data_IF_823915859083
#
_entry.id   IF_823915859083
#
_cell.length_a   1.000
_cell.length_b   1.000
_cell.length_c   1.000
_cell.angle_alpha   90.00
_cell.angle_beta   90.00
_cell.angle_gamma   90.00
#
_symmetry.space_group_name_H-M   'P 1'
#
loop_
_entity.id
_entity.type
_entity.pdbx_description
1 polymer ?
#
# COMPACT_ATOMS: atom_id res chain seq x y z
N UNK A 1 35.80 10.99 -20.11
CA UNK A 1 34.87 11.98 -18.92
C UNK A 1 35.01 10.99 -17.95
N UNK A 2 35.21 11.26 -16.57
CA UNK A 2 35.59 10.34 -15.06
C UNK A 2 34.44 10.48 -14.62
N UNK A 3 34.21 9.62 -13.67
CA UNK A 3 33.12 9.99 -12.31
C UNK A 3 33.85 11.03 -11.31
N UNK A 4 33.52 11.82 -11.30
CA UNK A 4 34.21 12.93 -9.83
C UNK A 4 34.27 11.85 -8.97
N UNK A 5 35.30 12.33 -7.47
CA UNK A 5 35.91 11.53 -7.01
C UNK A 5 34.77 11.47 -5.54
N UNK A 6 34.14 12.57 -5.49
CA UNK A 6 33.33 12.16 -4.22
C UNK A 6 31.85 11.98 -4.39
N UNK A 7 31.70 10.81 -5.78
CA UNK A 7 30.73 10.61 -6.10
C UNK A 7 31.06 8.90 -6.57
N UNK A 8 32.56 8.32 -6.39
CA UNK A 8 32.92 7.02 -7.04
C UNK A 8 32.75 5.91 -5.49
N UNK A 9 31.87 5.19 -6.25
CA UNK A 9 31.66 4.01 -4.95
C UNK A 9 29.66 4.16 -5.14
N UNK A 10 29.63 4.87 -5.97
CA UNK A 10 27.86 5.09 -5.46
C UNK A 10 27.06 4.51 -5.78
N UNK A 11 25.95 4.06 -6.04
CA UNK A 11 24.65 3.13 -6.89
C UNK A 11 23.59 3.88 -7.50
N UNK A 12 23.17 3.94 -8.47
CA UNK A 12 21.68 4.17 -8.80
C UNK A 12 20.63 2.62 -8.54
N UNK A 13 19.58 2.92 -8.74
CA UNK A 13 18.56 1.76 -8.29
C UNK A 13 17.54 2.42 -8.48
N UNK A 14 17.05 0.58 -9.57
CA UNK A 14 15.62 0.09 -10.20
C UNK A 14 14.99 -0.71 -8.90
N UNK A 15 13.82 -0.12 -8.57
CA UNK A 15 13.10 -1.15 -8.04
C UNK A 15 11.59 -2.36 -8.64
N UNK A 16 11.52 -2.91 -9.13
CA UNK A 16 10.11 -3.65 -9.27
C UNK A 16 9.88 -4.92 -8.50
N UNK A 17 8.70 -5.73 -9.20
CA UNK A 17 7.95 -6.82 -8.20
C UNK A 17 9.18 -8.30 -8.43
N UNK A 18 9.20 -8.99 -7.80
CA UNK A 18 9.85 -9.99 -7.50
C UNK A 18 9.46 -10.95 -8.96
N UNK A 19 7.89 -10.94 -9.41
CA UNK A 19 7.73 -11.69 -10.41
C UNK A 19 8.28 -11.54 -11.54
N UNK A 20 8.89 -10.07 -11.70
CA UNK A 20 9.25 -9.29 -12.68
C UNK A 20 10.95 -9.80 -13.05
N UNK A 21 11.39 -10.61 -11.76
CA UNK A 21 12.75 -11.06 -12.18
C UNK A 21 13.17 -12.02 -13.03
N UNK A 22 12.17 -13.37 -13.29
CA UNK A 22 12.18 -14.07 -14.10
C UNK A 22 12.88 -13.56 -15.81
N UNK A 23 12.02 -12.52 -16.21
CA UNK A 23 12.02 -11.90 -17.22
C UNK A 23 12.99 -11.13 -17.49
N UNK A 24 13.58 -10.47 -16.38
CA UNK A 24 14.99 -9.95 -16.17
C UNK A 24 15.91 -10.95 -16.63
N UNK A 25 16.23 -11.52 -15.70
CA UNK A 25 17.10 -12.32 -15.95
C UNK A 25 17.41 -13.30 -17.38
N UNK A 26 15.98 -13.14 -18.08
CA UNK A 26 16.32 -14.06 -19.38
C UNK A 26 16.64 -12.45 -20.38
N UNK A 27 15.93 -11.21 -20.54
CA UNK A 27 15.93 -10.47 -21.48
C UNK A 27 17.10 -9.57 -20.88
N UNK A 28 17.66 -9.44 -20.06
CA UNK A 28 18.30 -8.06 -19.29
C UNK A 28 16.78 -7.01 -18.27
N UNK A 29 17.05 -5.88 -18.33
CA UNK A 29 15.88 -4.78 -17.55
C UNK A 29 15.61 -4.23 -19.03
N UNK A 30 14.85 -4.26 -19.51
CA UNK A 30 13.88 -3.59 -20.45
C UNK A 30 13.21 -2.10 -20.31
N UNK A 31 13.60 -1.17 -21.20
CA UNK A 31 12.54 -0.17 -21.64
C UNK A 31 10.69 -0.47 -21.53
N UNK A 32 10.17 0.33 -21.48
CA UNK A 32 8.82 0.43 -21.68
C UNK A 32 8.41 0.08 -23.05
N UNK A 33 8.81 0.69 -24.23
CA UNK A 33 8.84 0.25 -25.69
C UNK A 33 9.27 -1.42 -26.02
N UNK A 34 10.23 -1.54 -25.56
CA UNK A 34 11.02 -2.84 -25.97
C UNK A 34 10.06 -3.68 -25.48
N UNK A 35 9.41 -3.52 -23.74
CA UNK A 35 8.60 -5.08 -23.37
C UNK A 35 7.43 -4.56 -24.01
N UNK A 36 7.01 -3.81 -24.28
CA UNK A 36 5.74 -3.59 -25.24
C UNK A 36 5.76 -4.41 -26.60
N UNK A 37 7.19 -4.05 -27.29
CA UNK A 37 7.54 -4.57 -28.67
C UNK A 37 7.84 -6.53 -28.91
N UNK A 38 7.93 -7.00 -27.32
CA UNK A 38 8.48 -8.26 -27.39
C UNK A 38 7.16 -8.74 -26.79
N UNK A 39 6.09 -8.08 -26.63
CA UNK A 39 5.32 -8.81 -25.73
C UNK A 39 5.11 -9.45 -24.49
N UNK A 40 6.15 -8.77 -24.16
CA UNK A 40 6.50 -9.43 -22.02
C UNK A 40 5.64 -9.01 -21.61
N UNK A 41 5.19 -9.77 -20.81
CA UNK A 41 4.26 -9.10 -19.79
C UNK A 41 5.06 -8.63 -18.18
N UNK A 42 4.65 -7.67 -17.91
CA UNK A 42 5.61 -7.30 -16.84
C UNK A 42 4.47 -6.33 -15.91
N UNK A 43 4.61 -6.88 -14.53
CA UNK A 43 3.77 -6.11 -13.34
C UNK A 43 4.49 -4.81 -13.04
N UNK A 44 3.26 -3.69 -13.99
CA UNK A 44 3.76 -2.46 -13.71
C UNK A 44 3.29 -1.78 -12.24
N UNK A 45 4.02 -1.00 -11.73
CA UNK A 45 3.57 -0.60 -10.07
C UNK A 45 3.70 1.02 -11.01
N UNK A 46 3.29 1.50 -12.02
CA UNK A 46 3.44 2.96 -11.96
C UNK A 46 1.57 3.38 -12.49
N UNK A 47 1.21 4.42 -11.94
CA UNK A 47 0.26 4.78 -12.12
C UNK A 47 0.05 5.29 -13.94
N UNK A 48 -0.95 5.34 -14.29
CA UNK A 48 -1.22 5.55 -15.92
C UNK A 48 -0.61 6.83 -15.80
N UNK A 49 -1.12 8.09 -15.50
CA UNK A 49 -1.17 9.24 -16.11
C UNK A 49 0.25 9.39 -15.67
N UNK A 50 1.40 8.43 -14.87
CA UNK A 50 2.88 9.29 -15.18
C UNK A 50 3.21 8.42 -16.20
N UNK A 51 2.61 6.91 -16.48
CA UNK A 51 2.88 6.37 -18.02
C UNK A 51 2.44 7.05 -19.26
N UNK A 52 1.34 8.03 -19.24
CA UNK A 52 1.33 8.57 -20.72
C UNK A 52 2.15 10.11 -20.56
N UNK A 53 2.36 10.73 -19.58
CA UNK A 53 3.84 11.64 -19.50
C UNK A 53 4.76 11.14 -20.38
N UNK A 54 5.38 10.17 -19.57
CA UNK A 54 6.55 9.32 -19.88
C UNK A 54 6.50 8.64 -21.59
N UNK A 55 5.72 8.59 -21.98
CA UNK A 55 5.17 8.30 -23.47
C UNK A 55 5.75 9.24 -24.26
N UNK A 56 5.91 10.72 -23.20
CA UNK A 56 4.95 11.98 -24.55
C UNK A 56 6.65 12.86 -24.38
N UNK A 57 6.94 12.61 -22.82
CA UNK A 57 8.10 13.58 -22.58
C UNK A 57 9.47 12.78 -23.96
N UNK A 58 9.78 13.92 -24.42
CA UNK A 58 11.40 13.75 -25.21
C UNK A 58 12.42 13.44 -24.11
N UNK A 59 13.75 12.93 -24.69
CA UNK A 59 14.83 13.31 -24.23
C UNK A 59 15.54 14.12 -25.27
N UNK A 60 16.53 15.66 -24.79
CA UNK A 60 16.41 16.89 -25.69
C UNK A 60 18.17 16.46 -25.73
N UNK A 61 18.75 15.19 -25.76
CA UNK A 61 19.71 14.87 -26.13
C UNK A 61 20.00 13.60 -26.09
N UNK A 62 21.25 13.06 -27.14
CA UNK A 62 21.96 11.66 -27.68
C UNK A 62 21.13 10.54 -26.41
N UNK A 63 20.46 9.50 -26.59
CA UNK A 63 20.32 9.02 -27.95
C UNK A 63 18.91 9.35 -28.14
N UNK A 64 18.29 10.18 -27.64
CA UNK A 64 16.72 10.96 -28.33
C UNK A 64 16.23 9.93 -27.77
N UNK A 65 14.64 9.91 -28.22
CA UNK A 65 13.47 9.62 -27.71
C UNK A 65 12.87 9.77 -27.02
N UNK A 66 11.90 8.74 -26.49
CA UNK A 66 11.19 9.16 -25.01
C UNK A 66 11.65 8.91 -23.96
N UNK A 67 10.80 9.05 -23.20
CA UNK A 67 11.55 8.29 -21.41
C UNK A 67 10.75 6.50 -21.91
N UNK A 68 9.69 6.59 -22.29
CA UNK A 68 9.33 4.97 -22.48
C UNK A 68 10.52 4.39 -23.18
N UNK A 69 11.07 4.78 -23.72
CA UNK A 69 12.57 4.39 -24.67
C UNK A 69 13.73 3.93 -23.52
N UNK A 70 13.95 4.07 -22.31
CA UNK A 70 14.81 4.65 -21.52
C UNK A 70 14.21 3.37 -20.22
N UNK A 71 15.15 2.70 -19.15
CA UNK A 71 14.77 2.11 -18.25
C UNK A 71 15.19 3.46 -17.12
N UNK A 72 14.17 3.32 -15.99
CA UNK A 72 14.15 4.32 -15.03
C UNK A 72 15.18 3.79 -13.67
N UNK A 73 16.33 4.10 -13.34
CA UNK A 73 16.76 3.91 -11.96
C UNK A 73 16.65 5.49 -11.33
N UNK A 74 16.94 5.48 -9.66
CA UNK A 74 16.96 6.42 -9.07
C UNK A 74 18.27 6.74 -8.12
N UNK A 75 19.08 8.20 -8.42
CA UNK A 75 19.96 7.58 -7.03
C UNK A 75 19.35 7.48 -5.71
N UNK A 76 18.28 7.53 -5.07
CA UNK A 76 17.41 7.83 -3.58
C UNK A 76 17.75 6.42 -3.38
N UNK A 77 17.76 5.74 -2.48
CA UNK A 77 17.58 3.89 -1.91
C UNK A 77 16.31 4.12 -1.62
N UNK A 78 15.68 5.11 -0.97
CA UNK A 78 14.10 5.37 -0.33
C UNK A 78 13.14 6.20 -1.57
N UNK A 79 12.83 5.82 -2.16
CA UNK A 79 11.70 6.34 -3.26
C UNK A 79 10.67 6.79 -2.61
N UNK A 80 10.14 8.23 -2.88
CA UNK A 80 8.86 8.50 -2.49
C UNK A 80 7.66 8.06 -3.81
N UNK A 81 8.04 7.63 -4.85
CA UNK A 81 7.52 7.05 -5.77
C UNK A 81 6.80 5.45 -5.27
N UNK A 82 7.95 4.78 -4.88
CA UNK A 82 7.42 3.42 -3.76
C UNK A 82 6.42 3.54 -2.92
N UNK A 83 6.64 4.83 -1.94
CA UNK A 83 5.82 5.20 -0.89
C UNK A 83 4.50 5.49 -1.53
N UNK A 84 4.57 6.17 -2.60
CA UNK A 84 2.58 6.50 -3.26
C UNK A 84 2.49 4.98 -3.87
N UNK A 85 2.72 4.04 -4.26
CA UNK A 85 2.54 2.80 -4.65
C UNK A 85 1.95 2.13 -3.12
N UNK A 86 2.91 2.19 -1.87
CA UNK A 86 2.69 1.14 -0.84
C UNK A 86 1.30 2.10 -0.21
N UNK A 87 0.80 3.28 -0.48
CA UNK A 87 -0.36 4.51 -0.04
C UNK A 87 -1.48 3.68 -0.47
N UNK A 88 -1.34 3.29 -2.27
CA UNK A 88 -2.60 2.87 -2.45
C UNK A 88 -2.85 1.36 -2.68
N UNK A 89 -2.25 0.50 -1.64
CA UNK A 89 -2.19 -0.33 -0.97
C UNK A 89 -2.50 -2.13 -2.10
N UNK A 90 -1.44 -1.45 -3.50
CA UNK A 90 -1.89 -2.27 -4.79
C UNK A 90 -0.50 -3.56 -4.89
N UNK A 91 0.49 -3.02 -4.11
CA UNK A 91 1.46 -4.34 -3.56
C UNK A 91 2.11 -4.74 -2.00
N UNK A 92 2.62 -5.78 -2.26
CA UNK A 92 3.09 -5.67 -0.72
C UNK A 92 4.38 -5.87 -1.19
N UNK A 93 5.11 -4.62 0.16
CA UNK A 93 6.53 -4.04 0.18
C UNK A 93 7.42 -5.43 -0.23
N UNK A 94 7.11 -6.47 0.90
CA UNK A 94 7.84 -7.68 1.08
C UNK A 94 8.21 -8.35 -0.48
N UNK A 95 7.59 -8.12 -1.37
CA UNK A 95 7.41 -8.82 -2.49
C UNK A 95 8.67 -7.54 -3.83
N UNK A 96 8.64 -6.84 -3.09
CA UNK A 96 9.76 -5.47 -3.90
C UNK A 96 10.98 -5.47 -3.93
N UNK A 97 11.81 -5.65 -5.34
CA UNK A 97 12.83 -5.84 -4.78
C UNK A 97 13.56 -4.94 -5.82
N UNK A 98 15.07 -4.61 -4.99
CA UNK A 98 15.93 -3.70 -5.65
C UNK A 98 16.98 -3.94 -6.20
N UNK A 99 17.54 -3.13 -7.30
CA UNK A 99 18.34 -3.60 -8.45
C UNK A 99 19.60 -2.70 -7.74
N UNK A 100 20.63 -2.73 -7.58
CA UNK A 100 21.78 -1.38 -7.26
C UNK A 100 22.57 -1.64 -8.54
N UNK A 101 22.88 -1.05 -9.53
CA UNK A 101 24.07 -0.29 -10.40
C UNK A 101 24.99 0.05 -10.13
N UNK A 102 26.40 -0.16 -10.18
CA UNK A 102 27.51 1.10 -9.95
C UNK A 102 27.14 2.52 -10.66
N UNK A 103 27.33 3.36 -10.26
CA UNK A 103 27.77 4.75 -10.93
C UNK A 103 28.15 4.83 -11.64
N UNK A 104 29.48 4.01 -11.83
CA UNK A 104 30.32 4.14 -13.19
C UNK A 104 29.26 3.66 -14.68
N UNK A 105 28.31 3.54 -14.63
CA UNK A 105 27.61 2.71 -15.99
C UNK A 105 27.28 4.15 -16.16
N UNK A 106 27.30 5.59 -15.93
CA UNK A 106 26.98 6.70 -15.79
C UNK A 106 28.24 7.16 -17.46
N UNK A 107 29.28 6.35 -17.64
CA UNK A 107 30.02 6.58 -18.48
C UNK A 107 29.48 6.27 -19.96
N UNK A 108 28.97 5.06 -19.79
CA UNK A 108 28.31 4.22 -21.25
C UNK A 108 27.46 5.61 -21.81
N UNK A 109 27.60 5.36 -23.29
CA UNK A 109 26.60 6.65 -24.10
C UNK A 109 25.16 6.42 -24.14
N UNK A 110 24.50 5.30 -24.20
CA UNK A 110 23.30 5.18 -24.07
C UNK A 110 22.68 5.55 -22.41
N UNK A 111 23.35 6.24 -21.99
CA UNK A 111 22.86 6.18 -20.36
C UNK A 111 22.83 7.67 -20.31
N UNK A 112 22.02 8.44 -19.56
CA UNK A 112 21.31 9.92 -19.31
C UNK A 112 20.92 9.94 -18.01
N UNK A 113 21.38 11.39 -17.23
CA UNK A 113 20.65 11.30 -15.77
C UNK A 113 19.64 12.72 -15.74
N UNK A 114 18.83 12.85 -14.93
CA UNK A 114 17.99 13.85 -14.39
C UNK A 114 18.11 14.89 -13.07
N UNK A 115 17.93 15.68 -12.82
CA UNK A 115 17.70 16.61 -11.73
C UNK A 115 16.95 15.90 -10.89
N UNK A 116 15.86 15.69 -11.41
CA UNK A 116 14.44 15.45 -10.95
C UNK A 116 13.81 14.50 -11.80
N UNK A 117 12.70 13.81 -10.84
CA UNK A 117 12.03 12.78 -11.82
C UNK A 117 11.08 13.20 -13.21
N UNK A 118 11.63 12.31 -14.29
CA UNK A 118 11.11 12.77 -15.88
C UNK A 118 9.78 12.03 -15.96
N UNK A 119 8.77 12.71 -15.07
CA UNK A 119 7.25 12.91 -15.46
C UNK A 119 6.76 13.80 -14.76
N UNK A 120 7.14 15.40 -14.64
CA UNK A 120 7.00 16.50 -14.45
C UNK A 120 5.83 16.98 -15.77
N UNK A 121 5.28 18.35 -15.67
CA UNK A 121 4.79 18.74 -16.32
C UNK A 121 6.02 19.89 -17.36
N UNK A 122 6.55 20.34 -16.27
CA UNK A 122 8.23 20.99 -16.78
C UNK A 122 8.71 19.64 -16.78
N UNK A 123 9.76 19.95 -18.24
CA UNK A 123 10.78 18.38 -18.23
C UNK A 123 11.79 18.83 -17.27
N UNK A 124 12.25 18.10 -16.74
CA UNK A 124 13.80 18.19 -15.57
C UNK A 124 15.29 18.80 -17.05
N UNK A 125 15.79 19.04 -16.19
CA UNK A 125 17.05 18.82 -17.06
C UNK A 125 17.92 17.86 -16.95
N UNK A 126 18.65 17.22 -18.33
CA UNK A 126 19.04 16.00 -18.41
C UNK A 126 20.35 16.43 -18.89
N UNK A 127 21.53 15.30 -18.68
CA UNK A 127 22.54 15.65 -18.44
C UNK A 127 23.12 14.09 -18.95
N UNK A 128 24.13 14.36 -19.63
CA UNK A 128 25.30 13.12 -19.94
C UNK A 128 26.89 13.33 -19.64
N UNK A 129 27.48 14.61 -18.75
CA UNK A 129 28.65 14.45 -18.24
C UNK A 129 28.51 14.07 -16.81
N UNK A 130 28.80 12.92 -16.58
CA UNK A 130 29.36 12.66 -15.31
C UNK A 130 29.56 14.14 -14.12
N UNK A 131 30.32 15.28 -14.68
CA UNK A 131 30.69 16.28 -13.52
C UNK A 131 29.29 16.93 -13.63
N UNK A 132 28.30 16.94 -14.33
CA UNK A 132 27.07 17.45 -14.09
C UNK A 132 26.38 16.78 -12.76
N UNK A 133 26.64 15.81 -12.11
CA UNK A 133 25.90 15.30 -10.98
C UNK A 133 26.36 16.39 -9.49
N UNK A 134 27.36 17.78 -10.19
CA UNK A 134 26.84 18.43 -9.36
C UNK A 134 25.59 19.74 -9.05
N UNK A 135 24.75 19.32 -10.08
CA UNK A 135 23.76 20.35 -10.22
C UNK A 135 22.84 19.15 -9.39
N UNK A 136 22.72 17.88 -9.29
CA UNK A 136 22.01 17.08 -8.36
C UNK A 136 22.10 18.33 -6.78
N UNK A 137 20.66 18.02 -6.44
CA UNK A 137 20.49 18.15 -5.03
C UNK A 137 20.71 16.65 -4.06
N UNK A 138 21.92 16.51 -3.77
CA UNK A 138 22.08 15.49 -3.07
C UNK A 138 21.68 15.47 -1.68
N UNK A 139 21.52 16.61 -1.17
CA UNK A 139 21.20 16.94 0.63
C UNK A 139 19.86 16.16 0.40
N UNK A 140 18.89 16.48 -0.76
CA UNK A 140 17.54 15.72 -0.71
C UNK A 140 17.41 14.36 -1.02
N UNK A 141 18.11 14.04 -2.33
CA UNK A 141 18.36 12.51 -2.33
C UNK A 141 18.98 11.44 -1.71
N UNK A 142 19.77 11.98 -0.36
CA UNK A 142 20.33 11.42 0.71
C UNK A 142 19.64 11.44 2.05
N UNK A 143 18.25 12.45 1.79
CA UNK A 143 17.66 12.31 2.82
C UNK A 143 16.86 11.24 3.39
N UNK A 144 16.60 10.78 4.56
CA UNK A 144 16.05 9.97 5.36
C UNK A 144 14.59 10.51 5.68
N UNK A 145 14.26 11.58 5.45
CA UNK A 145 13.43 12.39 6.35
C UNK A 145 11.62 12.37 5.27
N UNK A 146 10.73 11.54 6.33
CA UNK A 146 9.53 11.19 5.47
C UNK A 146 8.55 12.32 5.48
N UNK A 147 8.67 13.46 6.09
CA UNK A 147 7.51 14.51 5.78
C UNK A 147 7.68 14.94 4.29
N UNK A 148 6.52 15.36 4.05
CA UNK A 148 5.95 15.56 2.98
C UNK A 148 7.12 17.07 2.38
N UNK A 149 7.70 17.48 1.91
CA UNK A 149 8.58 18.24 1.46
C UNK A 149 7.54 19.05 0.12
N UNK A 150 8.25 20.20 -0.56
CA UNK A 150 7.22 21.10 -1.75
C UNK A 150 7.56 19.98 -2.74
N UNK A 151 6.22 20.13 -3.54
CA UNK A 151 6.45 18.99 -5.14
C UNK A 151 7.70 19.15 -5.58
N UNK A 152 8.55 20.24 -5.88
CA UNK A 152 9.38 20.54 -5.91
C UNK A 152 10.79 19.75 -5.51
N UNK A 153 10.82 20.00 -4.29
CA UNK A 153 11.56 19.01 -3.31
C UNK A 153 10.97 17.54 -3.58
N UNK A 154 10.32 16.99 -4.03
CA UNK A 154 10.23 15.43 -3.78
C UNK A 154 10.60 15.13 -5.06
N UNK A 155 10.45 16.25 -6.08
CA UNK A 155 10.72 15.49 -7.83
C UNK A 155 12.51 15.58 -7.43
N UNK A 156 12.88 16.46 -7.04
CA UNK A 156 14.47 17.01 -7.02
C UNK A 156 14.85 15.45 -6.04
N UNK A 157 14.56 14.54 -5.13
CA UNK A 157 14.43 13.36 -4.68
C UNK A 157 14.59 12.26 -5.51
N UNK A 158 13.51 12.14 -6.64
CA UNK A 158 13.35 11.57 -7.67
C UNK A 158 14.35 11.90 -9.15
N UNK A 159 15.11 12.47 -8.97
CA UNK A 159 16.58 12.66 -9.56
C UNK A 159 16.58 10.90 -10.33
N UNK A 160 16.68 10.76 -11.53
CA UNK A 160 16.60 9.26 -12.16
C UNK A 160 17.95 9.28 -13.11
N UNK A 161 18.46 7.99 -13.14
CA UNK A 161 19.15 7.89 -14.09
C UNK A 161 18.55 6.65 -15.27
N UNK A 162 18.66 6.95 -16.59
CA UNK A 162 17.61 6.61 -17.34
C UNK A 162 18.85 6.14 -18.48
N UNK A 163 18.52 4.59 -18.58
CA UNK A 163 19.61 3.94 -19.76
C UNK A 163 18.58 3.36 -20.64
N UNK A 164 19.04 3.64 -22.18
CA UNK A 164 18.47 3.59 -23.34
C UNK A 164 18.12 2.35 -23.49
N UNK A 165 16.80 1.65 -23.84
CA UNK A 165 16.01 0.32 -24.47
C UNK A 165 16.79 -0.74 -23.38
N UNK A 166 17.81 -1.27 -22.97
CA UNK A 166 18.49 -2.04 -22.46
C UNK A 166 19.54 -1.64 -20.95
N UNK A 167 19.59 -2.37 -20.25
CA UNK A 167 20.14 -2.31 -19.10
C UNK A 167 20.59 -4.25 -19.19
N UNK A 168 21.68 -4.36 -19.56
CA UNK A 168 22.39 -5.90 -19.73
C UNK A 168 22.10 -6.90 -18.02
N UNK A 169 22.08 -7.84 -18.20
CA UNK A 169 22.22 -8.59 -16.73
C UNK A 169 23.63 -8.75 -15.93
N UNK A 170 24.62 -8.35 -16.32
CA UNK A 170 26.09 -8.00 -15.79
C UNK A 170 26.15 -6.69 -15.65
N UNK A 171 25.26 -5.88 -15.64
CA UNK A 171 25.26 -4.55 -14.68
C UNK A 171 25.03 -4.22 -13.64
N UNK A 172 23.83 -5.64 -13.27
CA UNK A 172 23.38 -6.02 -12.16
C UNK A 172 24.37 -6.05 -11.20
N UNK A 173 24.88 -5.21 -9.85
CA UNK A 173 25.72 -5.87 -9.17
C UNK A 173 25.00 -6.51 -7.78
N UNK A 174 24.13 -6.03 -7.33
CA UNK A 174 23.13 -6.58 -6.21
C UNK A 174 21.84 -6.36 -6.50
N UNK A 175 21.23 -7.65 -6.08
CA UNK A 175 19.72 -7.25 -6.05
C UNK A 175 19.92 -6.60 -3.95
N UNK A 176 18.86 -6.14 -3.81
CA UNK A 176 18.59 -5.79 -2.14
C UNK A 176 16.83 -6.16 -2.16
N UNK A 177 16.72 -6.91 -0.79
CA UNK A 177 15.29 -7.98 -0.31
C UNK A 177 14.92 -7.27 0.66
N UNK A 178 13.84 -7.35 0.90
CA UNK A 178 13.31 -7.45 2.37
C UNK A 178 13.25 -8.65 2.95
N UNK A 179 13.39 -10.02 2.16
CA UNK A 179 12.86 -11.24 3.35
C UNK A 179 13.83 -12.25 2.53
N UNK A 180 14.38 -13.16 2.74
CA UNK A 180 15.03 -14.48 2.48
C UNK A 180 14.04 -15.30 1.44
N UNK A 181 12.55 -15.32 1.19
CA UNK A 181 11.73 -15.77 0.35
C UNK A 181 11.96 -14.56 -1.05
N UNK A 182 12.15 -13.18 -1.41
CA UNK A 182 12.74 -13.35 -2.30
C UNK A 182 14.25 -13.95 -2.64
N UNK A 183 14.87 -13.72 -1.72
CA UNK A 183 16.36 -14.10 -2.28
C UNK A 183 16.18 -15.24 -2.74
N UNK A 184 15.71 -16.45 -2.14
CA UNK A 184 15.81 -17.68 -2.61
C UNK A 184 15.07 -18.02 -3.63
N UNK A 185 14.19 -17.29 -4.48
CA UNK A 185 13.43 -16.95 -5.59
C UNK A 185 14.60 -16.61 -6.34
N UNK A 186 15.08 -15.81 -6.30
CA UNK A 186 16.33 -15.35 -7.46
C UNK A 186 17.16 -16.21 -7.11
N UNK A 187 17.75 -16.56 -6.78
CA UNK A 187 18.65 -18.07 -6.59
C UNK A 187 18.30 -19.09 -7.88
N UNK A 188 16.92 -19.42 -7.42
CA UNK A 188 16.21 -20.28 -8.25
C UNK A 188 16.57 -20.15 -9.59
N UNK A 189 15.80 -18.71 -9.42
CA UNK A 189 15.61 -18.45 -10.99
C UNK A 189 17.31 -18.10 -12.20
N UNK A 190 17.59 -17.55 -11.00
CA UNK A 190 19.47 -17.63 -11.52
C UNK A 190 20.22 -19.25 -12.05
N UNK A 191 19.82 -20.25 -11.20
CA UNK A 191 20.04 -21.42 -11.06
C UNK A 191 19.36 -22.51 -12.74
N UNK A 192 18.05 -21.53 -12.53
CA UNK A 192 17.31 -22.19 -13.64
C UNK A 192 17.52 -21.86 -14.66
N UNK A 193 17.98 -20.64 -14.98
CA UNK A 193 18.74 -19.95 -16.39
C UNK A 193 20.11 -20.02 -16.70
N UNK A 194 20.86 -21.16 -15.82
CA UNK A 194 22.06 -21.50 -16.02
C UNK A 194 23.22 -20.45 -15.58
N UNK A 195 22.57 -19.57 -14.88
CA UNK A 195 23.60 -17.95 -14.76
C UNK A 195 24.72 -18.74 -13.17
N UNK A 196 25.23 -17.93 -12.75
CA UNK A 196 25.90 -17.18 -11.41
C UNK A 196 25.36 -17.29 -10.25
N UNK A 197 25.66 -17.39 -9.38
CA UNK A 197 24.43 -16.97 -8.23
C UNK A 197 24.68 -15.28 -7.90
N UNK A 198 23.97 -14.71 -7.86
CA UNK A 198 24.02 -13.62 -7.64
C UNK A 198 24.69 -12.87 -6.27
N UNK A 199 25.02 -11.87 -6.31
CA UNK A 199 24.92 -11.37 -4.87
C UNK A 199 22.94 -10.82 -4.50
N UNK A 200 22.91 -10.76 -3.28
CA UNK A 200 21.91 -10.66 -2.90
C UNK A 200 22.17 -9.95 -1.46
N UNK A 201 22.02 -8.72 -1.04
CA UNK A 201 22.14 -8.16 0.16
C UNK A 201 20.38 -7.99 0.29
N UNK A 202 20.57 -7.43 2.48
CA UNK A 202 19.33 -6.98 3.18
C UNK A 202 19.39 -5.33 3.42
N UNK A 203 18.47 -5.13 3.55
CA UNK A 203 18.56 -3.37 3.74
C UNK A 203 19.36 -3.68 5.35
N UNK A 204 20.25 -2.57 5.73
CA UNK A 204 20.60 -1.61 4.79
C UNK A 204 22.07 -1.71 4.11
N UNK A 205 21.72 -1.80 2.86
CA UNK A 205 22.85 -2.07 2.01
C UNK A 205 23.48 -0.53 1.53
N UNK A 206 25.00 -0.42 1.95
CA UNK A 206 25.74 0.61 1.61
C UNK A 206 25.55 1.83 3.12
N UNK A 207 24.77 1.81 4.35
CA UNK A 207 24.57 2.74 5.26
C UNK A 207 23.19 3.17 4.66
N UNK A 208 22.55 2.49 3.42
CA UNK A 208 21.21 3.18 3.09
C UNK A 208 19.88 2.23 3.60
N UNK A 209 19.02 2.40 3.83
CA UNK A 209 17.63 1.78 3.98
C UNK A 209 16.14 2.24 2.32
N UNK A 210 15.48 1.32 2.55
CA UNK A 210 15.17 1.15 0.82
C UNK A 210 13.67 0.84 1.63
N UNK A 211 13.21 0.18 2.56
CA UNK A 211 11.78 0.10 2.66
C UNK A 211 11.45 1.02 3.84
N UNK A 212 9.76 1.26 3.33
CA UNK A 212 9.51 1.66 4.83
C UNK A 212 8.96 0.82 5.72
N UNK A 213 9.13 1.05 6.72
CA UNK A 213 8.49 0.39 8.33
C UNK A 213 8.31 1.24 9.18
N UNK A 214 7.38 0.47 9.91
CA UNK A 214 6.71 1.13 11.17
C UNK A 214 7.90 1.64 12.38
N UNK A 215 8.45 2.36 11.82
CA UNK A 215 9.68 2.62 12.79
C UNK A 215 9.66 3.66 14.07
N UNK A 216 8.24 3.99 13.97
CA UNK A 216 7.80 5.06 14.74
C UNK A 216 6.91 4.24 16.18
N UNK A 217 6.75 3.33 15.71
CA UNK A 217 5.62 2.48 16.16
C UNK A 217 6.91 1.23 17.17
N UNK A 218 6.78 1.76 18.21
CA UNK A 218 7.60 0.56 19.33
C UNK A 218 7.20 -0.97 19.43
N UNK A 219 8.01 -1.80 19.10
CA UNK A 219 8.81 -3.23 18.88
C UNK A 219 8.16 -3.67 17.49
N UNK A 220 7.60 -2.91 16.64
CA UNK A 220 7.00 -2.90 15.10
C UNK A 220 7.99 -2.27 14.17
N UNK A 221 9.42 -1.84 14.38
CA UNK A 221 10.69 -0.94 13.48
C UNK A 221 10.51 -1.82 12.66
N UNK A 222 10.72 -2.80 12.51
CA UNK A 222 10.77 -4.09 11.04
C UNK A 222 9.91 -4.39 10.31
N UNK A 223 8.37 -4.13 10.79
CA UNK A 223 7.18 -4.23 10.11
C UNK A 223 7.18 -3.30 9.22
N UNK A 224 6.82 -3.83 7.55
CA UNK A 224 6.22 -2.93 6.84
C UNK A 224 4.98 -1.82 6.79
N UNK A 225 5.78 -0.69 6.73
CA UNK A 225 4.72 0.29 6.85
C UNK A 225 3.09 0.46 6.92
N UNK A 226 2.57 -0.46 5.44
CA UNK A 226 1.52 -0.46 4.81
C UNK A 226 1.57 -2.24 4.78
N UNK A 227 0.38 -2.90 4.73
CA UNK A 227 0.39 -4.26 4.44
C UNK A 227 -0.88 -4.02 3.29
N UNK A 228 0.07 -4.98 2.13
CA UNK A 228 -0.54 -4.87 0.70
C UNK A 228 -1.35 -6.12 0.86
N UNK A 229 -2.38 -6.05 -0.49
CA UNK A 229 -3.87 -7.09 -0.69
C UNK A 229 -2.93 -8.14 -0.30
N UNK A 230 -2.26 -9.20 -0.81
CA UNK A 230 -1.83 -10.41 -0.74
C UNK A 230 -1.77 -10.78 1.00
N UNK A 231 -0.93 -10.16 1.55
CA UNK A 231 -0.86 -10.29 2.94
C UNK A 231 -1.70 -9.49 3.75
N UNK A 232 -2.82 -8.88 3.38
CA UNK A 232 -3.85 -8.38 4.03
C UNK A 232 -5.02 -9.32 4.35
N UNK A 233 -4.97 -10.30 2.52
CA UNK A 233 -6.31 -11.51 2.31
C UNK A 233 -5.57 -12.43 3.23
N UNK A 234 -4.24 -13.15 2.99
CA UNK A 234 -3.75 -13.89 4.44
C UNK A 234 -4.20 -13.69 6.06
N UNK A 235 -3.94 -12.59 6.32
CA UNK A 235 -4.10 -12.26 7.33
C UNK A 235 -5.90 -12.33 7.94
N UNK A 236 -6.56 -11.95 6.91
CA UNK A 236 -7.88 -12.39 7.50
C UNK A 236 -8.61 -13.23 7.32
N UNK A 237 -7.78 -14.21 6.26
CA UNK A 237 -8.29 -15.71 6.32
C UNK A 237 -7.99 -16.51 7.63
N UNK A 238 -6.91 -16.21 7.90
CA UNK A 238 -6.28 -16.49 9.29
C UNK A 238 -6.94 -16.16 10.71
N UNK A 239 -7.16 -15.02 10.49
CA UNK A 239 -8.28 -14.59 11.73
C UNK A 239 -9.21 -15.07 11.85
N UNK A 240 -10.22 -15.41 10.44
CA UNK A 240 -11.10 -16.32 10.73
C UNK A 240 -11.33 -17.73 11.04
N UNK A 241 -10.05 -18.05 10.38
CA UNK A 241 -9.87 -20.14 10.92
C UNK A 241 -9.32 -19.92 12.51
N UNK A 242 -8.67 -19.13 12.77
CA UNK A 242 -8.52 -18.90 14.40
C UNK A 242 -9.72 -18.70 15.15
N UNK A 243 -10.25 -17.54 15.05
CA UNK A 243 -11.49 -17.78 15.74
C UNK A 243 -12.73 -18.86 15.63
N UNK A 244 -12.72 -19.70 14.63
CA UNK A 244 -13.80 -20.74 14.30
C UNK A 244 -12.91 -21.98 15.07
N UNK A 245 -11.53 -21.71 14.65
CA UNK A 245 -10.59 -23.38 16.15
C UNK A 245 -11.21 -22.99 17.24
N UNK A 246 -10.97 -21.53 17.83
CA UNK A 246 -10.89 -21.28 18.99
C UNK A 246 -12.44 -21.45 19.92
N UNK A 247 -13.56 -20.98 18.63
CA UNK A 247 -14.62 -20.99 18.96
C UNK A 247 -15.51 -22.74 18.83
N UNK A 248 -14.47 -23.82 18.54
CA UNK A 248 -15.28 -25.15 18.62
C UNK A 248 -15.12 -25.51 19.78
N UNK A 249 -13.13 -25.42 20.72
CA UNK A 249 -12.93 -25.87 21.59
C UNK A 249 -12.85 -25.78 23.24
N UNK A 250 -13.79 -23.88 23.32
CA UNK A 250 -13.98 -23.82 24.11
C UNK A 250 -15.17 -23.61 25.00
N UNK A 251 -15.50 -23.69 26.03
CA UNK A 251 -16.81 -23.36 26.74
C UNK A 251 -16.60 -21.68 27.27
N UNK A 252 -17.60 -20.84 26.61
CA UNK A 252 -17.95 -19.64 26.75
C UNK A 252 -18.14 -19.16 28.13
N UNK A 253 -17.95 -19.21 28.74
CA UNK A 253 -18.28 -18.90 30.44
C UNK A 253 -17.53 -17.32 30.13
N UNK A 254 -18.37 -15.84 30.41
CA UNK A 254 -17.81 -14.72 31.16
C UNK A 254 -17.58 -14.19 30.09
N UNK A 255 -17.97 -13.99 29.19
CA UNK A 255 -18.57 -12.87 27.99
C UNK A 255 -19.09 -11.87 28.08
N UNK A 256 -18.37 -10.48 27.73
CA UNK A 256 -19.34 -9.16 27.76
C UNK A 256 -20.82 -9.38 27.04
N UNK A 257 -20.55 -10.21 26.05
CA UNK A 257 -21.70 -10.03 25.06
C UNK A 257 -22.48 -11.35 24.96
N UNK A 258 -23.83 -11.53 24.61
CA UNK A 258 -24.83 -12.67 24.89
C UNK A 258 -24.40 -13.62 23.00
N UNK A 259 -24.54 -11.69 22.44
CA UNK A 259 -24.88 -12.08 20.92
C UNK A 259 -24.71 -11.06 20.63
N UNK A 260 -24.84 -10.46 19.26
CA UNK A 260 -25.20 -9.09 18.53
C UNK A 260 -25.69 -8.09 18.89
N UNK A 261 -26.98 -8.46 19.06
CA UNK A 261 -28.15 -7.68 19.79
C UNK A 261 -28.04 -6.82 21.17
N UNK A 262 -27.47 -8.17 22.38
CA UNK A 262 -26.75 -7.84 23.32
C UNK A 262 -25.77 -6.56 23.22
N UNK A 263 -24.70 -6.78 22.39
CA UNK A 263 -23.87 -6.32 22.32
C UNK A 263 -23.90 -4.67 21.72
N UNK A 264 -24.69 -4.56 21.24
CA UNK A 264 -25.17 -3.23 20.18
C UNK A 264 -25.86 -2.11 21.19
N UNK A 265 -26.29 -2.85 22.32
CA UNK A 265 -26.96 -2.51 23.39
C UNK A 265 -26.31 -2.00 24.45
N UNK A 266 -25.48 -3.08 24.54
CA UNK A 266 -24.19 -2.72 25.91
C UNK A 266 -23.23 -1.65 25.25
N UNK A 267 -23.08 -1.72 23.75
CA UNK A 267 -21.92 -0.51 23.28
C UNK A 267 -22.71 0.97 23.44
N UNK A 268 -24.02 1.12 22.79
CA UNK A 268 -24.84 1.92 22.83
C UNK A 268 -24.61 3.12 23.90
N UNK A 269 -24.72 2.14 25.30
CA UNK A 269 -25.04 2.32 26.74
C UNK A 269 -23.46 3.00 27.48
N UNK A 270 -22.62 1.80 27.05
CA UNK A 270 -20.97 2.02 27.15
C UNK A 270 -20.09 1.79 25.94
N UNK A 271 -19.81 2.85 25.49
CA UNK A 271 -18.63 2.87 24.41
C UNK A 271 -17.35 1.82 24.97
N UNK A 272 -17.53 2.37 26.00
CA UNK A 272 -16.08 1.64 26.77
C UNK A 272 -16.06 0.37 26.97
N UNK A 273 -16.90 -0.48 27.11
CA UNK A 273 -17.16 -1.72 27.54
C UNK A 273 -16.76 -2.97 27.07
N UNK A 274 -15.43 -2.67 25.93
CA UNK A 274 -14.33 -3.43 25.33
C UNK A 274 -13.38 -2.60 25.57
N UNK A 275 -11.77 -3.23 25.76
CA UNK A 275 -10.47 -2.46 25.72
C UNK A 275 -10.52 -2.00 24.35
N UNK A 276 -10.79 -2.38 23.20
CA UNK A 276 -10.48 -2.13 21.91
C UNK A 276 -11.27 -0.54 21.85
N UNK A 277 -12.56 -0.43 22.21
CA UNK A 277 -12.93 0.34 21.96
C UNK A 277 -12.58 1.78 22.79
N UNK A 278 -12.72 1.36 24.02
CA UNK A 278 -11.98 2.17 24.98
C UNK A 278 -10.32 2.60 24.44
N UNK A 279 -9.92 2.34 23.65
CA UNK A 279 -8.38 2.39 23.33
C UNK A 279 -8.39 3.10 22.04
N UNK A 280 -9.51 4.00 21.80
CA UNK A 280 -9.77 4.54 20.71
C UNK A 280 -11.12 6.06 21.07
N UNK A 281 -11.50 5.76 22.57
CA UNK A 281 -12.24 6.59 22.89
C UNK A 281 -11.62 7.92 23.26
N UNK A 282 -11.88 8.96 22.91
CA UNK A 282 -11.14 10.17 22.95
C UNK A 282 -9.99 10.21 22.50
N UNK A 283 -9.49 9.02 21.73
CA UNK A 283 -8.64 9.32 20.54
C UNK A 283 -8.29 11.00 19.85
N UNK A 284 -7.40 11.55 19.98
CA UNK A 284 -7.51 13.20 19.21
C UNK A 284 -6.34 12.65 17.82
N UNK A 285 -6.81 13.07 16.77
CA UNK A 285 -6.61 13.22 15.76
C UNK A 285 -5.58 14.60 15.13
N UNK A 286 -4.34 13.62 14.76
CA UNK A 286 -3.70 15.12 13.70
C UNK A 286 -4.25 15.77 12.20
N UNK A 287 -5.20 16.68 12.87
CA UNK A 287 -6.12 17.28 11.77
C UNK A 287 -6.25 18.38 12.00
N UNK A 288 -5.93 19.33 11.50
CA UNK A 288 -6.00 20.87 11.28
C UNK A 288 -7.31 21.69 11.11
N UNK A 289 -8.02 20.88 10.24
CA UNK A 289 -9.16 21.19 10.01
C UNK A 289 -10.44 20.83 10.65
N UNK A 290 -10.62 19.61 11.07
CA UNK A 290 -11.62 18.49 11.99
C UNK A 290 -11.21 18.31 13.24
N UNK A 291 -11.18 18.53 14.79
CA UNK A 291 -10.99 18.41 15.84
C UNK A 291 -11.69 17.05 16.52
N UNK A 292 -12.39 16.53 15.89
CA UNK A 292 -13.16 15.12 15.73
C UNK A 292 -12.44 14.10 16.54
N UNK A 293 -12.69 13.76 17.48
CA UNK A 293 -11.81 12.42 18.00
C UNK A 293 -12.08 11.10 17.30
N UNK A 294 -11.56 9.87 17.54
CA UNK A 294 -11.75 8.62 16.48
C UNK A 294 -12.84 8.07 17.34
N UNK A 295 -13.42 8.47 18.11
CA UNK A 295 -15.06 7.91 18.84
C UNK A 295 -16.01 8.85 18.42
N UNK A 296 -15.85 10.12 18.13
CA UNK A 296 -16.86 10.81 17.42
C UNK A 296 -16.90 10.41 16.29
N UNK A 297 -15.84 9.85 15.34
CA UNK A 297 -16.11 9.95 13.95
C UNK A 297 -16.64 8.76 13.64
N UNK A 298 -16.53 7.78 14.99
CA UNK A 298 -16.89 6.33 14.44
C UNK A 298 -18.83 5.98 15.25
N UNK A 299 -19.00 7.24 16.74
CA UNK A 299 -20.36 7.19 16.37
C UNK A 299 -20.76 8.02 14.93
N UNK A 300 -20.40 8.77 14.67
CA UNK A 300 -21.32 9.93 13.15
C UNK A 300 -21.36 8.56 12.15
N UNK A 301 -20.10 7.45 12.01
CA UNK A 301 -20.40 6.75 10.82
C UNK A 301 -21.70 5.93 11.54
N UNK A 302 -21.73 5.47 12.62
CA UNK A 302 -23.24 5.14 13.33
C UNK A 302 -24.44 5.16 13.00
N UNK A 303 -24.55 6.85 12.97
CA UNK A 303 -25.95 7.52 12.86
C UNK A 303 -25.62 7.73 11.32
N UNK A 304 -24.66 7.42 10.60
CA UNK A 304 -25.15 7.84 8.87
C UNK A 304 -25.35 6.38 8.37
N UNK A 305 -25.41 5.64 9.05
CA UNK A 305 -26.22 4.04 8.37
C UNK A 305 -27.35 4.56 8.45
N UNK A 306 -27.97 5.49 9.10
CA UNK A 306 -29.78 5.29 9.09
C UNK A 306 -30.40 6.23 7.73
N UNK A 307 -29.55 6.93 7.23
CA UNK A 307 -29.60 7.76 6.03
C UNK A 307 -29.06 6.95 5.04
N UNK A 308 -28.48 5.67 4.84
CA UNK A 308 -27.96 4.99 3.92
C UNK A 308 -28.49 3.71 2.98
N UNK A 309 -29.44 3.82 1.87
CA UNK A 309 -29.94 3.78 1.08
C UNK A 309 -29.19 1.63 1.24
N UNK A 310 -28.56 1.38 0.43
CA UNK A 310 -27.73 0.02 0.74
C UNK A 310 -28.23 -0.56 2.30
N UNK A 311 -28.02 -0.29 3.41
CA UNK A 311 -28.07 -0.07 4.69
C UNK A 311 -29.82 -0.11 5.01
N UNK A 312 -30.58 0.52 4.30
CA UNK A 312 -31.58 0.12 4.66
C UNK A 312 -32.62 -1.18 3.64
N UNK A 313 -32.21 -1.09 2.86
CA UNK A 313 -32.68 -2.21 2.12
C UNK A 313 -31.90 -3.53 2.41
N UNK A 314 -31.04 -4.11 3.42
CA UNK A 314 -30.73 -5.03 4.41
C UNK A 314 -31.63 -5.91 4.87
N UNK A 315 -31.46 -6.81 5.39
CA UNK A 315 -31.98 -7.86 6.12
C UNK A 315 -31.89 -7.18 7.62
N UNK A 316 -32.81 -7.74 8.40
CA UNK A 316 -32.71 -6.88 9.92
C UNK A 316 -31.60 -7.82 10.69
N UNK A 317 -31.01 -8.65 10.07
CA UNK A 317 -30.00 -9.42 10.76
C UNK A 317 -28.64 -8.47 10.04
N UNK A 318 -28.54 -8.41 8.63
CA UNK A 318 -27.48 -7.69 8.20
C UNK A 318 -27.21 -6.35 8.56
N UNK A 319 -28.42 -5.39 8.98
CA UNK A 319 -27.82 -4.44 9.99
C UNK A 319 -27.82 -4.57 10.85
N UNK A 320 -27.69 -5.39 12.02
CA UNK A 320 -26.99 -5.89 12.98
C UNK A 320 -25.34 -5.26 12.71
N UNK A 321 -25.34 -6.46 12.00
CA UNK A 321 -23.86 -6.96 11.67
C UNK A 321 -23.12 -5.71 11.17
N UNK A 322 -23.72 -4.85 9.94
CA UNK A 322 -23.23 -3.91 9.75
C UNK A 322 -23.17 -2.35 10.20
N UNK A 323 -24.00 -2.51 11.79
CA UNK A 323 -23.51 -1.72 12.89
C UNK A 323 -22.96 -2.11 13.85
N UNK A 324 -22.69 -3.46 14.34
CA UNK A 324 -21.52 -3.49 14.99
C UNK A 324 -20.72 -3.25 14.81
N UNK A 325 -19.96 -3.75 13.22
CA UNK A 325 -19.34 -3.20 12.28
C UNK A 325 -18.11 -1.97 12.25
N UNK A 326 -19.69 -0.46 12.53
CA UNK A 326 -19.29 0.21 11.91
C UNK A 326 -18.82 0.57 13.79
N UNK A 327 -19.13 0.56 14.71
CA UNK A 327 -18.65 0.90 15.98
C UNK A 327 -17.34 -0.24 16.03
N UNK A 328 -16.79 -0.72 15.07
CA UNK A 328 -15.68 -1.54 15.44
C UNK A 328 -14.81 -1.61 14.08
N UNK A 329 -14.94 -0.66 12.80
CA UNK A 329 -14.10 -0.61 11.80
C UNK A 329 -12.75 0.05 11.84
N UNK A 330 -12.75 1.15 13.09
CA UNK A 330 -11.57 2.05 13.44
C UNK A 330 -10.84 1.28 14.45
N UNK A 331 -11.04 0.49 15.03
CA UNK A 331 -10.58 -0.02 16.62
C UNK A 331 -9.19 0.19 16.40
N UNK A 332 -7.94 -0.18 14.97
CA UNK A 332 -7.20 -0.75 14.67
C UNK A 332 -6.04 0.85 14.83
N UNK A 333 -7.04 1.53 14.75
CA UNK A 333 -6.18 3.22 15.32
C UNK A 333 -5.84 3.52 16.36
N UNK A 334 -6.70 2.69 17.82
CA UNK A 334 -6.12 2.55 18.82
C UNK A 334 -5.18 1.30 18.89
N UNK A 335 -4.50 1.43 20.42
CA UNK A 335 -5.25 2.47 21.39
C UNK A 335 -4.27 3.38 21.67
N UNK A 336 -4.73 4.53 22.48
CA UNK A 336 -4.10 5.79 22.58
C UNK A 336 -2.15 6.02 23.08
N UNK A 337 -1.80 4.81 23.16
CA UNK A 337 -0.66 4.29 23.71
C UNK A 337 0.78 4.28 22.38
N UNK A 338 -0.29 3.93 21.77
CA UNK A 338 0.11 3.22 20.42
C UNK A 338 1.01 4.48 19.33
N UNK A 339 0.26 5.92 19.72
CA UNK A 339 0.76 7.23 19.22
C UNK A 339 1.95 8.00 20.34
N UNK A 340 2.53 8.93 19.61
CA UNK A 340 3.45 9.80 20.00
C UNK A 340 2.37 10.84 20.85
N UNK A 341 2.55 10.95 21.82
CA UNK A 341 1.98 12.13 22.60
C UNK A 341 0.09 11.97 22.81
N UNK A 342 0.17 10.60 22.06
CA UNK A 342 -1.44 10.32 22.11
C UNK A 342 -2.15 10.94 21.23
N UNK A 343 -1.57 11.43 20.30
CA UNK A 343 -2.13 12.07 18.85
C UNK A 343 -2.39 11.29 17.78
N UNK A 344 -3.55 10.46 17.35
CA UNK A 344 -3.30 9.59 16.17
C UNK A 344 -2.92 10.05 14.84
N UNK A 345 -1.60 9.95 14.12
CA UNK A 345 -1.47 11.08 13.21
C UNK A 345 -2.20 9.96 11.72
N UNK A 346 -2.37 10.54 10.85
CA UNK A 346 -2.79 9.79 9.58
C UNK A 346 -2.01 8.61 9.20
N UNK A 347 -2.56 7.27 9.14
CA UNK A 347 -1.94 6.63 9.07
C UNK A 347 -3.36 5.45 8.50
N UNK A 348 -2.69 4.53 7.18
CA UNK A 348 -4.01 4.14 5.78
C UNK A 348 -3.38 2.53 6.71
N UNK A 349 -2.62 2.08 7.49
CA UNK A 349 -2.74 0.68 7.67
C UNK A 349 -3.41 0.38 9.14
N UNK A 350 -4.09 0.63 9.37
CA UNK A 350 -5.24 0.66 10.89
C UNK A 350 -5.99 -0.64 10.48
N UNK A 351 -6.55 -0.85 9.44
CA UNK A 351 -7.36 -2.22 9.11
C UNK A 351 -6.55 -2.99 9.30
N UNK A 352 -5.38 -3.58 8.72
CA UNK A 352 -4.47 -4.28 9.04
C UNK A 352 -4.02 -4.55 10.25
N UNK A 353 -3.99 -3.67 11.27
CA UNK A 353 -3.57 -3.43 12.79
C UNK A 353 -5.42 -3.95 13.26
N UNK A 354 -6.25 -3.67 13.11
CA UNK A 354 -7.55 -4.40 13.45
C UNK A 354 -7.49 -5.81 13.41
N UNK A 355 -6.64 -6.46 12.82
CA UNK A 355 -7.11 -8.06 12.46
C UNK A 355 -6.72 -9.13 13.62
N UNK A 356 -5.69 -8.56 15.11
CA UNK A 356 -5.89 -9.03 16.03
C UNK A 356 -6.72 -8.76 16.35
N UNK A 357 -7.19 -7.44 16.97
CA UNK A 357 -8.06 -7.08 17.96
C UNK A 357 -9.33 -7.94 17.35
N UNK A 358 -9.86 -7.84 16.37
CA UNK A 358 -10.64 -8.76 16.00
C UNK A 358 -10.89 -10.00 15.88
N UNK A 359 -9.95 -10.55 15.40
CA UNK A 359 -9.54 -12.02 16.35
C UNK A 359 -9.70 -11.78 17.84
N UNK A 360 -9.54 -11.45 18.44
CA UNK A 360 -9.41 -11.32 19.78
C UNK A 360 -11.33 -11.51 20.47
N UNK A 361 -11.66 -9.81 19.59
CA UNK A 361 -13.27 -9.88 20.10
C UNK A 361 -13.95 -10.51 19.88
N UNK A 362 -14.13 -11.35 18.53
CA UNK A 362 -14.99 -12.45 18.54
C UNK A 362 -15.44 -13.78 18.54
N UNK A 363 -13.40 -13.75 19.02
CA UNK A 363 -13.45 -15.18 19.87
C UNK A 363 -13.40 -15.15 21.25
N UNK A 364 -13.22 -14.04 21.91
CA UNK A 364 -13.51 -14.47 23.83
C UNK A 364 -14.57 -13.05 23.85
N UNK A 365 -14.66 -12.32 23.40
CA UNK A 365 -15.96 -10.99 23.83
C UNK A 365 -17.51 -12.07 23.69
N UNK A 366 -17.83 -13.35 22.87
CA UNK A 366 -19.31 -13.47 22.62
C UNK A 366 -19.61 -14.87 22.78
N UNK A 367 -20.42 -15.20 23.79
CA UNK A 367 -21.19 -16.38 24.00
C UNK A 367 -21.51 -16.96 22.64
N UNK A 368 -22.43 -16.45 21.93
CA UNK A 368 -23.31 -16.68 20.36
C UNK A 368 -22.83 -16.04 19.34
N UNK A 369 -21.95 -17.06 18.91
CA UNK A 369 -21.72 -16.36 16.86
C UNK A 369 -21.74 -17.60 16.09
N UNK A 370 -22.68 -17.31 14.87
CA UNK A 370 -22.40 -18.16 14.05
C UNK A 370 -21.26 -17.53 12.87
N UNK A 371 -21.02 -18.98 12.18
CA UNK A 371 -20.41 -18.68 11.45
C UNK A 371 -20.16 -17.44 10.55
N UNK A 372 -21.78 -17.24 9.87
CA UNK A 372 -21.83 -16.08 8.75
C UNK A 372 -21.41 -14.71 9.60
N UNK A 373 -21.93 -14.34 10.83
CA UNK A 373 -21.02 -13.62 11.32
C UNK A 373 -20.01 -12.98 11.86
N UNK A 374 -19.35 -14.23 12.26
CA UNK A 374 -17.77 -14.12 12.52
C UNK A 374 -17.06 -13.69 11.14
N UNK A 375 -17.68 -14.32 9.86
CA UNK A 375 -16.50 -14.40 8.61
C UNK A 375 -16.84 -12.91 8.06
N UNK A 376 -18.54 -12.33 8.33
CA UNK A 376 -19.08 -10.74 7.90
C UNK A 376 -18.47 -9.82 8.98
N UNK A 377 -18.69 -10.40 9.38
CA UNK A 377 -17.94 -9.16 10.90
C UNK A 377 -16.19 -8.83 10.23
N UNK A 378 -15.69 -9.81 10.17
CA UNK A 378 -14.23 -9.54 9.89
C UNK A 378 -13.98 -9.16 8.65
N UNK A 379 -14.93 -9.29 7.52
CA UNK A 379 -14.81 -8.98 6.27
C UNK A 379 -14.98 -7.66 6.04
N UNK A 380 -16.42 -7.03 7.28
CA UNK A 380 -16.49 -5.12 7.06
C UNK A 380 -15.51 -4.59 7.68
N UNK A 381 -14.71 -5.16 9.14
CA UNK A 381 -14.10 -4.31 10.01
C UNK A 381 -12.34 -4.15 8.84
N UNK A 382 -12.33 -5.34 8.48
CA UNK A 382 -10.50 -5.57 8.17
C UNK A 382 -10.38 -4.77 6.37
N UNK A 383 -11.56 -4.51 5.85
CA UNK A 383 -11.88 -4.10 4.75
C UNK A 383 -13.08 -2.62 4.56
N UNK A 384 -13.10 -2.05 5.28
CA UNK A 384 -13.90 -0.94 5.65
C UNK A 384 -13.52 0.17 4.55
N UNK A 385 -12.24 0.27 4.67
CA UNK A 385 -12.02 0.93 3.59
C UNK A 385 -11.76 0.60 2.11
N UNK A 386 -11.96 -0.21 1.65
CA UNK A 386 -11.73 -1.05 -0.09
C UNK A 386 -12.46 0.12 -0.78
N UNK A 387 -13.40 0.07 -0.75
CA UNK A 387 -14.24 0.84 -1.30
C UNK A 387 -13.96 1.98 -1.48
N UNK A 388 -13.58 2.65 -0.91
CA UNK A 388 -13.15 4.16 -0.80
C UNK A 388 -12.24 4.60 -1.37
N UNK A 389 -11.37 3.24 -1.34
CA UNK A 389 -10.21 3.45 -1.41
C UNK A 389 -9.82 3.37 -3.22
N UNK A 390 -10.33 2.49 -3.26
CA UNK A 390 -10.87 1.91 -5.24
C UNK A 390 -11.48 3.42 -5.62
N UNK A 391 -12.84 3.86 -5.47
CA UNK A 391 -13.24 5.23 -5.93
C UNK A 391 -12.29 6.31 -6.04
N UNK A 392 -11.58 6.48 -4.54
CA UNK A 392 -11.23 7.62 -4.07
C UNK A 392 -9.24 7.74 -4.40
N UNK A 393 -8.93 6.45 -3.77
CA UNK A 393 -7.15 6.67 -3.71
C UNK A 393 -6.70 5.67 -4.68
N UNK A 394 -7.19 5.03 -5.92
CA UNK A 394 -6.69 4.16 -6.89
C UNK A 394 -6.16 2.88 -6.43
N UNK A 395 -6.70 2.40 -5.66
CA UNK A 395 -6.40 0.58 -5.06
C UNK A 395 -7.40 -0.02 -5.96
N UNK A 396 -6.93 -1.17 -6.16
CA UNK A 396 -7.02 -2.19 -7.52
C UNK A 396 -8.17 -2.75 -6.91
N UNK A 397 -9.45 -2.16 -7.95
CA UNK A 397 -9.99 -3.42 -8.48
C UNK A 397 -10.47 -4.96 -7.61
N UNK A 398 -9.40 -5.34 -8.24
CA UNK A 398 -8.49 -6.95 -8.67
C UNK A 398 -8.82 -7.58 -6.79
N UNK A 399 -8.59 -6.81 -6.02
CA UNK A 399 -8.61 -7.07 -4.32
C UNK A 399 -10.07 -7.21 -4.31
N UNK A 400 -10.96 -6.17 -4.57
CA UNK A 400 -12.15 -6.93 -4.24
C UNK A 400 -12.52 -8.07 -4.45
N UNK A 401 -12.68 -8.22 -6.26
CA UNK A 401 -12.92 -9.71 -6.85
C UNK A 401 -12.10 -10.55 -6.47
N UNK A 402 -11.46 -10.90 -5.95
CA UNK A 402 -10.43 -11.38 -5.15
C UNK A 402 -10.85 -12.73 -3.97
N UNK A 403 -12.03 -11.55 -3.21
CA UNK A 403 -12.47 -11.34 -1.83
C UNK A 403 -13.59 -12.62 -2.49
N UNK A 404 -13.91 -12.89 -3.41
CA UNK A 404 -15.33 -13.93 -3.93
C UNK A 404 -16.35 -13.70 -2.98
N UNK A 405 -16.81 -11.91 -3.09
CA UNK A 405 -18.22 -11.84 -1.85
C UNK A 405 -19.23 -12.94 -2.68
N UNK A 406 -20.10 -12.99 -2.38
CA UNK A 406 -21.21 -14.43 -1.60
C UNK A 406 -22.47 -12.90 -1.44
N UNK A 407 -23.82 -13.31 -1.56
CA UNK A 407 -24.88 -12.83 -0.90
C UNK A 407 -24.88 -11.14 -1.12
N UNK A 408 -25.18 -10.82 0.00
CA UNK A 408 -25.43 -8.81 -0.10
C UNK A 408 -24.21 -8.36 0.66
N UNK A 409 -22.75 -9.76 0.64
CA UNK A 409 -22.11 -9.15 1.26
C UNK A 409 -20.97 -7.61 0.69
N UNK A 410 -21.33 -7.30 -0.52
CA UNK A 410 -20.73 -6.31 -1.34
C UNK A 410 -21.44 -5.29 -0.81
N UNK A 411 -23.04 -5.61 -0.51
CA UNK A 411 -24.04 -4.28 -0.08
C UNK A 411 -23.55 -3.75 1.06
N UNK A 412 -23.36 -4.20 2.29
CA UNK A 412 -22.61 -4.23 3.30
C UNK A 412 -21.34 -4.07 3.81
N UNK A 413 -20.61 -3.90 2.62
CA UNK A 413 -19.34 -3.18 2.47
C UNK A 413 -19.73 -1.54 1.78
N UNK A 414 -20.51 -1.69 1.05
CA UNK A 414 -21.29 -0.11 0.50
C UNK A 414 -21.80 0.32 1.53
N UNK A 415 -22.22 0.13 2.22
CA UNK A 415 -23.46 0.69 3.42
C UNK A 415 -22.19 1.30 4.24
N UNK A 416 -21.49 0.07 4.70
CA UNK A 416 -20.30 0.96 5.88
C UNK A 416 -19.14 1.63 5.22
N UNK A 417 -18.83 1.41 4.18
CA UNK A 417 -18.38 2.85 3.20
C UNK A 417 -18.68 3.73 3.14
N UNK A 418 -19.43 4.26 2.67
CA UNK A 418 -20.54 5.00 2.23
C UNK A 418 -20.95 5.97 3.75
N UNK A 419 -21.20 5.07 4.84
CA UNK A 419 -21.27 6.00 5.94
C UNK A 419 -19.84 6.43 6.29
N UNK A 420 -18.74 5.57 6.20
CA UNK A 420 -17.30 6.45 7.15
C UNK A 420 -17.08 7.09 5.88
N UNK A 421 -17.09 7.21 4.46
CA UNK A 421 -16.79 8.21 3.54
C UNK A 421 -17.33 10.33 4.07
N UNK A 422 -19.08 9.47 4.65
CA UNK A 422 -19.85 10.61 4.65
C UNK A 422 -19.73 11.38 5.87
N UNK A 423 -19.00 10.80 6.92
CA UNK A 423 -18.39 11.04 8.02
C UNK A 423 -17.31 12.05 8.01
N UNK A 424 -16.10 11.67 7.15
CA UNK A 424 -14.87 12.07 6.82
C UNK A 424 -15.27 13.75 5.82
N UNK A 425 -15.83 13.59 5.06
CA UNK A 425 -16.21 14.92 3.62
C UNK A 425 -16.99 14.51 2.90
N UNK A 426 -18.00 15.54 2.96
CA UNK A 426 -19.03 15.77 2.08
C UNK A 426 -18.92 15.86 0.84
N UNK A 427 -18.17 16.64 0.39
CA UNK A 427 -17.44 16.80 -0.84
C UNK A 427 -16.93 15.37 -1.69
N UNK A 428 -16.40 14.75 -0.80
CA UNK A 428 -15.76 13.55 -1.33
C UNK A 428 -16.89 12.21 -1.44
N UNK A 429 -17.80 12.31 -0.43
CA UNK A 429 -19.11 11.47 -0.17
C UNK A 429 -19.97 11.95 -1.98
N UNK A 430 -19.65 12.91 -2.21
CA UNK A 430 -20.52 13.68 -3.36
C UNK A 430 -19.73 12.86 -4.70
N UNK A 431 -18.22 13.06 -4.65
CA UNK A 431 -17.26 12.36 -5.55
C UNK A 431 -17.66 10.69 -5.75
N UNK A 432 -18.02 10.24 -5.08
CA UNK A 432 -17.74 8.68 -5.16
C UNK A 432 -19.48 8.41 -5.12
N UNK A 433 -20.33 9.33 -4.69
CA UNK A 433 -21.90 8.73 -5.63
C UNK A 433 -22.05 9.11 -6.32
N UNK A 434 -21.38 9.60 -7.35
CA UNK A 434 -21.52 9.60 -8.87
C UNK A 434 -20.66 8.60 -9.77
N UNK A 435 -19.88 7.90 -9.36
CA UNK A 435 -19.53 6.77 -9.89
C UNK A 435 -19.97 5.62 -9.19
N UNK A 436 -20.61 5.50 -8.08
CA UNK A 436 -20.98 4.35 -7.25
C UNK A 436 -21.84 3.33 -8.12
N UNK A 437 -22.87 4.07 -8.88
CA UNK A 437 -24.09 2.93 -9.34
C UNK A 437 -23.59 2.58 -10.58
N UNK A 438 -23.04 3.01 -11.36
CA UNK A 438 -21.97 2.39 -12.72
C UNK A 438 -21.14 1.03 -12.06
N UNK A 439 -20.22 1.82 -11.49
CA UNK A 439 -18.91 0.96 -10.77
C UNK A 439 -19.84 -0.46 -10.01
N UNK A 440 -21.21 -0.19 -9.40
CA UNK A 440 -21.62 -1.69 -8.86
C UNK A 440 -22.24 -2.21 -9.73
N UNK A 441 -22.77 -1.76 -10.71
CA UNK A 441 -23.67 -2.91 -12.04
C UNK A 441 -22.12 -3.82 -12.48
N UNK A 442 -21.32 -2.87 -12.35
CA UNK A 442 -20.20 -3.68 -13.30
C UNK A 442 -19.43 -4.85 -12.62
N UNK A 443 -19.25 -4.69 -11.37
CA UNK A 443 -18.66 -5.08 -10.09
C UNK A 443 -19.25 -6.68 -10.00
N UNK A 444 -20.47 -6.11 -9.85
CA UNK A 444 -21.93 -7.34 -9.61
C UNK A 444 -21.82 -8.32 -10.82
N UNK A 445 -21.53 -7.76 -11.65
CA UNK A 445 -21.10 -8.67 -12.93
C UNK A 445 -19.83 -9.07 -13.34
N UNK A 446 -19.03 -8.96 -12.49
CA UNK A 446 -17.91 -9.60 -12.59
C UNK A 446 -17.51 -10.74 -11.57
N UNK A 447 -18.37 -10.00 -10.28
CA UNK A 447 -18.29 -11.42 -9.39
C UNK A 447 -19.49 -12.39 -9.17
N UNK A 448 -20.24 -12.22 -10.68
CA UNK A 448 -21.22 -13.44 -10.97
C UNK A 448 -20.71 -14.28 -11.93
N UNK A 449 -19.50 -13.77 -12.24
CA UNK A 449 -18.46 -14.88 -13.47
C UNK A 449 -17.81 -15.41 -12.54
#
# INVERSE_FOLDING_TARGET
>A
MEIPKKYRGRYFYHFTHIKNIESIVKNGLLSTNEKCAKGIDHMNLANESIQLRRSQMEVPCEPFGTIHDYVPFYFAARNPMLLGVLNRKNIDQPLVVFIAVSIDKLLESNVVFTDASANTVIPPNFYQDPEDLDELNWGLIDSNKWQRGTDDELHSRMAEVLVCRKVPIDWIESYIVFNKICRDEIFKIYKENGLEKPKVSYEPFNGKHFYYTKYFMKNRENETLITGPLFLENSYREAIKTIMDQRSEEEYENCAFEDIDDALHKIQDDFCVIKELEGIFKLETDNKVHKQTVSDHTLQVVENLDENEYYNNLSDKDKKIVKLSAYLHDIGKGPKSKWKDGIQAAYPDHPADSVPMITRILSEEFTSLSKYEIKTICLLVIYHDLIGDILGNGRSEKELLNLKLKDNKLDMLIALSLADISAINPFWAFSVGNKLDSWVKRIRKEISL
#
